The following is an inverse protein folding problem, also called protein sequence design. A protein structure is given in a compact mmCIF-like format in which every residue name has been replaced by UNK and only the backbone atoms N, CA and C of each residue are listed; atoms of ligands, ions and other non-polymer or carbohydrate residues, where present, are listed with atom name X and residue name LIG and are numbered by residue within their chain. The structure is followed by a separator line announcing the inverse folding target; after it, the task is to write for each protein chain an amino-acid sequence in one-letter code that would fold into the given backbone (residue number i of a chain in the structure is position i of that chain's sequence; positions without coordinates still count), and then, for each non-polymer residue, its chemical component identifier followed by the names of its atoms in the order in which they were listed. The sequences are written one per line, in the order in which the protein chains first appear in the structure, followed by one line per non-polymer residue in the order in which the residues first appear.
data_IF_013378712879
#
_entry.id   IF_013378712879
#
_cell.length_a   1.000
_cell.length_b   1.000
_cell.length_c   1.000
_cell.angle_alpha   90.00
_cell.angle_beta   90.00
_cell.angle_gamma   90.00
#
_symmetry.space_group_name_H-M   'P 1'
#
loop_
_entity.id
_entity.type
_entity.pdbx_description
1 polymer ?
#
# COMPACT_ATOMS: atom_id res chain seq x y z
N UNK A 1 -9.92 -6.16 18.94
CA UNK A 1 -10.82 -7.02 18.05
C UNK A 1 -11.98 -7.75 19.08
N UNK A 2 -13.05 -7.24 18.62
CA UNK A 2 -14.30 -7.47 19.82
C UNK A 2 -14.30 -9.46 20.02
N UNK A 3 -13.83 -10.28 18.44
CA UNK A 3 -13.77 -11.49 18.19
C UNK A 3 -12.80 -11.76 17.44
N UNK A 4 -11.74 -12.41 17.69
CA UNK A 4 -10.90 -12.94 16.70
C UNK A 4 -11.73 -13.86 15.52
N UNK A 5 -12.60 -13.34 14.65
CA UNK A 5 -13.54 -13.76 13.68
C UNK A 5 -13.22 -13.11 13.02
N UNK A 6 -13.62 -14.25 11.52
CA UNK A 6 -13.15 -13.47 9.89
C UNK A 6 -14.06 -12.85 9.94
N UNK A 7 -14.14 -11.58 9.09
CA UNK A 7 -14.83 -10.25 9.68
C UNK A 7 -15.12 -10.53 7.81
N UNK A 8 -16.46 -9.64 7.65
CA UNK A 8 -16.42 -9.17 6.16
C UNK A 8 -16.19 -7.99 5.87
N UNK A 9 -16.51 -7.94 4.58
CA UNK A 9 -15.42 -6.59 3.47
C UNK A 9 -15.90 -5.36 4.29
N UNK A 10 -17.29 -5.09 4.40
CA UNK A 10 -17.49 -4.09 5.20
C UNK A 10 -17.50 -3.71 6.55
N UNK A 11 -17.32 -5.09 7.10
CA UNK A 11 -16.72 -4.94 9.13
C UNK A 11 -15.39 -4.49 8.81
N UNK A 12 -14.49 -4.80 7.80
CA UNK A 12 -13.08 -4.40 7.82
C UNK A 12 -13.19 -2.99 7.78
N UNK A 13 -13.82 -2.51 7.01
CA UNK A 13 -13.50 -0.85 6.82
C UNK A 13 -14.23 -0.36 7.92
N UNK A 14 -14.95 -0.43 8.52
CA UNK A 14 -16.35 0.01 9.44
C UNK A 14 -15.15 -0.38 10.89
N UNK A 15 -14.37 -1.68 11.31
CA UNK A 15 -13.55 -1.71 12.17
C UNK A 15 -12.41 -0.84 12.07
N UNK A 16 -11.93 -1.07 11.01
CA UNK A 16 -10.57 0.46 10.74
C UNK A 16 -11.00 1.95 11.05
N UNK A 17 -11.84 2.07 10.53
CA UNK A 17 -12.28 3.63 10.75
C UNK A 17 -12.53 3.76 12.42
N UNK A 18 -13.55 3.26 12.96
CA UNK A 18 -13.56 2.93 14.66
C UNK A 18 -12.07 2.88 15.41
N UNK A 19 -11.30 2.12 14.55
CA UNK A 19 -9.84 2.01 15.04
C UNK A 19 -8.98 3.50 14.88
N UNK A 20 -8.97 3.85 13.73
CA UNK A 20 -8.56 5.17 12.95
C UNK A 20 -8.96 6.70 14.59
N UNK A 21 -10.41 6.56 14.79
CA UNK A 21 -11.09 7.59 15.12
C UNK A 21 -10.13 7.20 17.11
N UNK A 22 -10.10 5.94 17.53
CA UNK A 22 -9.87 5.05 18.78
C UNK A 22 -8.42 5.63 18.88
N UNK A 23 -7.38 5.80 17.88
CA UNK A 23 -6.29 5.75 18.00
C UNK A 23 -5.47 6.74 17.39
N UNK A 24 -6.41 7.64 17.32
CA UNK A 24 -6.35 9.38 16.46
C UNK A 24 -5.15 10.27 17.02
N UNK A 25 -5.17 9.96 17.96
CA UNK A 25 -4.11 10.91 18.53
C UNK A 25 -2.82 10.17 18.53
N UNK A 26 -2.80 8.89 18.86
CA UNK A 26 -1.42 8.26 18.25
C UNK A 26 -0.73 8.25 16.64
N UNK A 27 -1.83 8.30 15.94
CA UNK A 27 -1.74 7.77 14.35
C UNK A 27 -1.30 9.47 13.85
N UNK A 28 -2.13 10.52 14.24
CA UNK A 28 -1.44 11.93 13.89
C UNK A 28 -0.40 12.25 14.28
N UNK A 29 0.36 11.59 15.48
CA UNK A 29 1.44 12.08 16.01
C UNK A 29 2.65 11.51 15.35
N UNK A 30 2.26 10.51 14.83
CA UNK A 30 3.61 9.89 14.11
C UNK A 30 3.56 10.38 12.52
N UNK A 31 2.59 11.29 11.96
CA UNK A 31 2.03 11.44 10.69
C UNK A 31 2.85 12.88 10.66
N UNK A 32 2.53 13.59 11.97
CA UNK A 32 3.02 15.16 12.24
C UNK A 32 4.69 14.78 12.30
N UNK A 33 4.48 14.30 12.98
CA UNK A 33 6.41 14.51 12.91
C UNK A 33 7.34 13.81 11.81
N UNK A 34 6.71 12.59 11.20
CA UNK A 34 7.34 11.57 10.51
C UNK A 34 6.67 12.48 8.69
N UNK A 35 6.11 12.41 8.84
CA UNK A 35 5.17 13.17 7.34
C UNK A 35 4.94 14.61 6.94
N UNK A 36 4.33 15.09 7.92
CA UNK A 36 4.23 16.85 7.74
C UNK A 36 5.41 17.90 7.79
N UNK A 37 5.96 17.44 9.12
CA UNK A 37 7.25 18.17 8.92
C UNK A 37 8.31 18.02 7.78
N UNK A 38 8.90 16.99 7.46
CA UNK A 38 9.47 16.59 6.30
C UNK A 38 9.11 17.34 4.83
N UNK A 39 7.41 17.04 4.61
CA UNK A 39 6.67 17.64 3.51
C UNK A 39 6.60 19.22 3.62
N UNK A 40 6.58 19.68 4.78
CA UNK A 40 6.32 21.31 4.86
C UNK A 40 7.94 21.54 3.98
N UNK A 41 8.80 20.90 4.87
CA UNK A 41 10.47 21.40 4.37
C UNK A 41 10.50 21.41 3.24
N UNK A 42 10.11 20.50 2.38
CA UNK A 42 10.06 20.72 0.89
C UNK A 42 9.62 21.89 0.16
N UNK A 43 8.64 22.74 0.75
CA UNK A 43 8.74 24.04 -0.17
C UNK A 43 9.79 24.91 0.15
N UNK A 44 10.50 24.65 0.88
CA UNK A 44 11.50 25.74 0.87
C UNK A 44 12.77 25.60 -0.43
N UNK A 45 12.96 26.46 -0.48
CA UNK A 45 14.00 26.57 -1.70
C UNK A 45 15.17 26.27 -1.44
N UNK A 46 15.75 25.60 -2.74
CA UNK A 46 17.03 24.63 -2.63
C UNK A 46 17.43 23.20 -1.61
N UNK A 47 15.69 23.16 -0.89
CA UNK A 47 16.20 21.59 0.25
C UNK A 47 15.30 20.31 -0.98
N UNK A 48 14.70 20.48 -2.09
CA UNK A 48 13.78 19.77 -2.13
C UNK A 48 14.55 18.39 -2.28
N UNK A 49 15.44 18.05 -3.14
CA UNK A 49 15.75 16.56 -3.10
C UNK A 49 16.39 15.70 -1.98
N UNK A 50 16.68 16.79 -1.51
CA UNK A 50 16.68 16.03 0.40
C UNK A 50 15.92 15.59 1.03
N UNK A 51 15.02 16.71 1.20
CA UNK A 51 13.69 16.29 1.70
C UNK A 51 13.30 14.90 1.38
N UNK A 52 12.99 14.60 -0.30
CA UNK A 52 12.50 13.94 -0.73
C UNK A 52 12.93 12.50 -0.35
N UNK A 53 14.60 12.90 -0.22
CA UNK A 53 15.03 11.04 0.25
C UNK A 53 14.42 11.28 1.82
N UNK A 54 14.62 11.98 2.21
CA UNK A 54 14.27 12.14 4.00
C UNK A 54 13.05 11.57 4.23
N UNK A 55 12.38 12.14 3.27
CA UNK A 55 10.76 11.92 3.27
C UNK A 55 10.25 10.37 3.03
N UNK A 56 11.16 9.50 1.97
CA UNK A 56 11.17 8.24 1.97
C UNK A 56 11.72 7.65 3.21
N UNK A 57 12.10 7.92 3.77
CA UNK A 57 13.16 7.22 4.94
C UNK A 57 11.96 7.33 6.37
N UNK A 58 11.54 8.64 6.23
CA UNK A 58 10.43 8.89 7.30
C UNK A 58 8.82 8.13 7.53
N UNK A 59 8.65 8.21 5.59
CA UNK A 59 7.30 7.29 4.86
C UNK A 59 8.00 5.36 5.45
N UNK A 60 8.76 5.01 5.88
CA UNK A 60 8.73 3.51 5.80
C UNK A 60 8.67 3.49 7.17
N UNK A 61 9.67 4.26 8.36
CA UNK A 61 9.50 4.03 9.92
C UNK A 61 8.17 4.50 10.21
N UNK A 62 6.97 5.74 9.61
CA UNK A 62 5.69 6.16 9.80
C UNK A 62 4.88 4.40 9.66
N UNK A 63 5.24 3.48 8.23
CA UNK A 63 4.74 2.91 8.08
C UNK A 63 4.47 1.67 9.40
N UNK A 64 5.71 1.48 9.48
CA UNK A 64 6.07 0.89 10.84
C UNK A 64 5.45 0.84 11.98
N UNK A 65 5.50 2.54 12.16
CA UNK A 65 4.48 2.71 13.49
C UNK A 65 3.46 2.96 13.79
N UNK A 66 2.58 2.84 12.22
CA UNK A 66 1.23 2.74 11.85
C UNK A 66 1.09 1.66 12.60
N UNK A 67 1.83 0.48 11.68
CA UNK A 67 1.02 -1.03 11.91
C UNK A 67 1.42 -1.56 13.52
N UNK A 68 2.02 -0.76 14.49
CA UNK A 68 2.22 -1.36 15.69
C UNK A 68 1.14 -0.60 16.27
N UNK A 69 0.86 0.35 16.05
CA UNK A 69 -0.31 1.22 17.31
C UNK A 69 -1.74 0.30 16.80
N UNK A 70 -1.74 -0.31 15.76
CA UNK A 70 -3.02 -0.91 15.11
C UNK A 70 -2.71 -2.32 15.02
N UNK A 71 -2.13 -3.03 15.72
CA UNK A 71 -1.88 -4.75 16.16
C UNK A 71 -1.92 -4.43 17.41
N UNK A 72 -0.92 -3.44 18.17
CA UNK A 72 -1.02 -3.63 19.61
C UNK A 72 -2.54 -3.43 20.13
N UNK A 73 -3.79 -2.42 19.59
CA UNK A 73 -5.02 -2.28 19.94
C UNK A 73 -5.66 -3.16 19.96
N UNK A 74 -5.59 -4.10 18.58
CA UNK A 74 -6.11 -5.41 18.72
C UNK A 74 -6.44 -6.83 19.75
N UNK A 75 -5.10 -6.52 20.92
CA UNK A 75 -4.52 -7.05 21.89
C UNK A 75 -4.74 -6.28 23.11
N UNK A 76 -5.50 -5.40 23.54
CA UNK A 76 -5.72 -3.99 24.55
C UNK A 76 -4.19 -3.44 24.61
N UNK A 77 -3.53 -3.66 23.99
CA UNK A 77 -1.62 -2.96 24.12
C UNK A 77 -2.08 -1.47 23.88
N UNK A 78 -0.81 -0.90 24.78
CA UNK A 78 -1.03 0.60 24.45
C UNK A 78 0.14 1.22 23.94
N UNK A 79 0.33 1.24 22.65
CA UNK A 79 1.80 2.33 22.17
C UNK A 79 1.32 3.92 22.05
N UNK A 80 2.34 4.86 22.64
CA UNK A 80 2.47 5.98 21.99
C UNK A 80 2.58 6.06 20.92
N UNK A 81 2.61 7.62 20.24
CA UNK A 81 3.43 7.71 18.99
C UNK A 81 4.98 7.58 18.88
N UNK A 82 5.83 7.69 20.20
CA UNK A 82 7.18 7.63 20.44
C UNK A 82 7.54 6.47 20.42
N UNK A 83 6.60 5.74 21.40
CA UNK A 83 6.96 3.98 21.32
C UNK A 83 7.18 3.12 19.95
N UNK A 84 6.42 3.73 19.56
CA UNK A 84 5.74 3.09 17.86
C UNK A 84 7.06 3.66 17.15
N UNK A 85 7.13 4.78 17.11
CA UNK A 85 8.20 4.80 16.42
C UNK A 85 9.73 4.56 16.47
N UNK A 86 10.09 4.36 17.95
CA UNK A 86 11.31 3.66 18.72
C UNK A 86 10.99 2.13 18.36
N UNK A 87 10.44 1.63 18.34
CA UNK A 87 10.51 0.25 17.50
C UNK A 87 10.37 0.29 16.56
N UNK A 88 9.61 0.71 15.31
CA UNK A 88 9.89 0.69 14.31
C UNK A 88 11.12 0.98 13.56
N UNK A 89 11.92 1.82 14.47
CA UNK A 89 13.24 2.18 14.34
C UNK A 89 14.20 0.93 14.44
N UNK A 90 14.30 -0.03 15.37
CA UNK A 90 14.75 -1.16 15.25
C UNK A 90 14.95 -1.68 14.31
N UNK A 91 13.56 -2.07 13.42
CA UNK A 91 12.96 -3.30 12.17
C UNK A 91 13.48 -2.13 11.02
N UNK A 92 14.31 -1.05 11.38
CA UNK A 92 14.07 -0.25 9.77
C UNK A 92 14.83 -0.56 8.84
N UNK A 93 15.93 -1.60 9.14
CA UNK A 93 17.01 -1.82 8.10
C UNK A 93 16.38 -3.10 7.97
N UNK A 94 15.60 -4.10 8.24
CA UNK A 94 15.12 -5.21 7.44
C UNK A 94 13.27 -4.25 6.47
N UNK A 95 13.12 -3.44 7.15
CA UNK A 95 12.43 -2.66 6.03
C UNK A 95 13.02 -2.17 4.90
N UNK A 96 13.78 -1.82 5.01
CA UNK A 96 14.36 -1.00 4.05
C UNK A 96 14.94 -2.21 3.24
N UNK A 97 15.48 -2.90 3.42
CA UNK A 97 15.96 -4.27 2.44
C UNK A 97 14.56 -5.06 2.18
N UNK A 98 13.43 -5.23 2.75
CA UNK A 98 12.02 -5.49 2.09
C UNK A 98 11.44 -4.83 0.93
N UNK A 99 11.66 -3.39 1.22
CA UNK A 99 11.31 -2.54 -0.24
C UNK A 99 12.25 -2.62 -1.34
N UNK A 100 13.20 -2.51 -1.09
CA UNK A 100 14.22 -2.64 -2.26
C UNK A 100 14.31 -4.35 -2.50
N UNK A 101 13.88 -5.14 -2.29
CA UNK A 101 13.60 -6.31 -2.81
C UNK A 101 12.03 -6.61 -3.39
N UNK A 102 10.94 -5.82 -3.26
CA UNK A 102 9.82 -6.12 -3.57
C UNK A 102 10.03 -5.04 -4.89
N UNK A 103 11.01 -3.84 -4.77
CA UNK A 103 10.72 -2.44 -5.67
C UNK A 103 11.57 -3.37 -6.98
N UNK A 104 12.43 -4.51 -6.69
CA UNK A 104 13.27 -5.05 -7.58
C UNK A 104 12.79 -6.07 -8.58
N UNK A 105 11.84 -7.02 -7.81
CA UNK A 105 10.61 -8.04 -8.41
C UNK A 105 9.97 -7.33 -9.27
N UNK A 106 9.31 -6.20 -8.72
CA UNK A 106 8.06 -5.24 -9.29
C UNK A 106 8.68 -5.13 -10.56
N UNK A 107 10.05 -4.11 -10.29
CA UNK A 107 11.08 -3.41 -11.93
C UNK A 107 11.28 -5.12 -12.58
N UNK A 108 11.87 -5.43 -11.93
CA UNK A 108 11.88 -7.22 -13.16
C UNK A 108 10.82 -7.67 -13.82
N UNK A 109 9.70 -7.63 -12.95
CA UNK A 109 8.03 -8.22 -13.53
C UNK A 109 7.83 -7.11 -14.42
N UNK A 110 8.10 -5.97 -14.35
CA UNK A 110 7.43 -4.90 -15.58
C UNK A 110 8.43 -4.87 -16.77
N UNK A 111 9.80 -4.72 -16.79
CA UNK A 111 10.43 -5.35 -17.66
C UNK A 111 10.05 -6.01 -18.56
N UNK A 112 10.24 -7.43 -18.13
CA UNK A 112 9.83 -8.85 -18.71
C UNK A 112 8.71 -8.30 -19.26
N UNK A 113 7.20 -8.01 -19.21
CA UNK A 113 6.10 -7.55 -19.59
C UNK A 113 6.51 -6.51 -21.18
N UNK A 114 7.58 -5.78 -20.51
CA UNK A 114 7.70 -4.35 -21.69
C UNK A 114 8.07 -5.04 -22.35
N UNK A 115 9.43 -6.11 -22.30
CA UNK A 115 10.03 -6.72 -23.17
C UNK A 115 8.93 -7.67 -23.97
N UNK A 116 8.05 -8.38 -23.63
CA UNK A 116 7.04 -9.25 -24.33
C UNK A 116 6.59 -8.20 -25.36
N UNK A 117 5.77 -6.97 -24.47
CA UNK A 117 4.98 -6.13 -24.60
C UNK A 117 5.34 -5.78 -26.24
N UNK A 118 6.77 -4.85 -26.29
CA UNK A 118 7.54 -4.50 -27.21
C UNK A 118 7.80 -5.70 -28.25
N UNK A 119 8.16 -6.65 -28.51
CA UNK A 119 8.12 -7.86 -29.04
C UNK A 119 6.70 -8.16 -29.75
N UNK A 120 5.66 -8.52 -29.38
CA UNK A 120 4.61 -8.65 -30.11
C UNK A 120 3.99 -7.09 -30.87
N UNK A 121 4.38 -6.24 -30.08
CA UNK A 121 3.68 -4.63 -30.88
C UNK A 121 4.99 -4.46 -32.19
N UNK A 122 6.02 -5.02 -32.11
CA UNK A 122 6.74 -5.02 -33.46
C UNK A 122 6.31 -5.82 -34.22
N UNK A 123 5.59 -6.62 -33.84
CA UNK A 123 5.09 -7.78 -35.28
C UNK A 123 3.89 -7.30 -35.63
N UNK A 124 2.49 -6.57 -34.43
CA UNK A 124 1.48 -5.64 -34.90
C UNK A 124 1.39 -4.70 -34.91
N UNK A 125 2.45 -3.56 -34.95
CA UNK A 125 2.70 -2.11 -35.28
C UNK A 125 2.52 -1.72 -36.05
N UNK A 126 2.81 -2.43 -37.45
CA UNK A 126 3.06 -1.98 -39.03
C UNK A 126 1.01 -1.88 -39.18
N UNK A 127 0.86 -3.13 -38.90
CA UNK A 127 -0.83 -3.03 -39.69
C UNK A 127 -1.88 -2.16 -38.50
N UNK A 128 -1.60 -1.81 -37.59
CA UNK A 128 -2.16 -1.10 -36.87
C UNK A 128 -1.68 0.15 -36.85
N UNK A 129 -0.13 1.01 -37.40
CA UNK A 129 -0.12 2.05 -37.81
C UNK A 129 -0.44 2.24 -38.93
N UNK A 130 -1.04 1.64 -40.24
CA UNK A 130 -1.84 1.38 -41.60
C UNK A 130 -3.11 2.00 -41.22
N UNK A 131 -3.80 0.98 -39.88
CA UNK A 131 -4.97 1.48 -39.39
C UNK A 131 -5.11 2.58 -38.91
N UNK A 132 -4.49 3.07 -38.34
CA UNK A 132 -4.68 4.47 -37.81
C UNK A 132 -4.46 5.43 -38.78
N UNK A 133 -4.06 5.20 -39.99
CA UNK A 133 -3.22 6.17 -40.74
C UNK A 133 -4.56 6.30 -42.11
N UNK A 134 -5.58 5.36 -42.12
CA UNK A 134 -6.25 5.50 -42.42
C UNK A 134 -7.76 6.20 -41.81
N UNK A 135 -7.53 6.64 -40.72
CA UNK A 135 -8.38 7.25 -39.57
C UNK A 135 -8.12 8.74 -39.48
N UNK A 136 -6.84 9.36 -40.43
CA UNK A 136 -6.48 10.42 -40.12
C UNK A 136 -5.76 10.99 -39.29
N UNK A 137 -5.15 9.67 -38.43
CA UNK A 137 -3.85 10.06 -37.42
C UNK A 137 -4.10 9.94 -36.14
N UNK A 138 -5.82 10.02 -36.02
CA UNK A 138 -5.97 10.28 -34.33
C UNK A 138 -6.76 8.88 -33.69
N UNK A 139 -6.05 8.17 -32.97
CA UNK A 139 -6.29 6.83 -32.75
C UNK A 139 -7.88 7.10 -31.82
N UNK A 140 -7.96 7.67 -31.42
CA UNK A 140 -9.20 8.04 -31.10
C UNK A 140 -10.70 8.12 -31.64
N UNK A 141 -10.26 8.09 -32.75
CA UNK A 141 -11.14 8.40 -34.11
C UNK A 141 -11.48 6.54 -34.80
N UNK A 142 -10.89 5.47 -34.22
CA UNK A 142 -10.61 4.09 -34.53
C UNK A 142 -12.00 3.35 -34.20
N UNK A 143 -12.36 2.98 -34.78
CA UNK A 143 -13.79 1.89 -34.14
C UNK A 143 -12.95 1.47 -33.30
N UNK A 144 -14.44 0.96 -32.40
CA UNK A 144 -13.88 0.46 -31.41
C UNK A 144 -13.92 -0.74 -30.71
N UNK A 145 -13.85 -1.87 -31.84
CA UNK A 145 -13.01 -3.17 -32.23
C UNK A 145 -11.81 -3.26 -32.77
N UNK A 146 -11.15 -2.26 -33.09
CA UNK A 146 -9.43 -2.13 -33.30
C UNK A 146 -9.25 -1.38 -31.94
N UNK A 147 -9.36 -0.62 -31.29
CA UNK A 147 -9.13 0.23 -29.64
C UNK A 147 -9.02 -0.73 -29.26
N UNK A 148 -10.14 -1.80 -28.57
CA UNK A 148 -10.39 -2.49 -27.72
C UNK A 148 -9.31 -3.59 -27.01
N UNK A 149 -8.94 -4.08 -28.19
CA UNK A 149 -8.03 -5.27 -28.17
C UNK A 149 -6.72 -4.65 -27.68
N UNK A 150 -6.45 -3.28 -27.94
CA UNK A 150 -5.18 -2.57 -27.43
C UNK A 150 -5.05 -2.22 -26.19
N UNK A 151 -6.13 -1.81 -25.79
CA UNK A 151 -6.56 -1.25 -24.40
C UNK A 151 -6.11 -2.86 -23.26
N UNK A 152 -6.79 -3.52 -23.76
CA UNK A 152 -6.69 -5.34 -23.10
C UNK A 152 -5.72 -5.26 -22.93
N UNK A 153 -4.51 -5.13 -24.43
CA UNK A 153 -3.38 -6.05 -24.37
C UNK A 153 -2.46 -5.27 -23.36
N UNK A 154 -2.48 -3.53 -23.52
CA UNK A 154 -2.53 -3.00 -22.24
C UNK A 154 -2.33 -3.23 -20.92
N UNK A 155 -3.91 -3.93 -20.87
CA UNK A 155 -3.79 -4.18 -19.01
C UNK A 155 -3.46 -5.64 -18.69
N UNK A 156 -3.48 -6.43 -19.67
CA UNK A 156 -2.94 -8.11 -19.77
C UNK A 156 -1.17 -7.71 -19.37
N UNK A 157 -0.73 -6.62 -20.23
CA UNK A 157 1.27 -6.73 -19.53
C UNK A 157 1.32 -5.46 -18.46
N UNK A 158 0.20 -5.17 -17.78
CA UNK A 158 0.14 -4.25 -16.42
C UNK A 158 -0.28 -5.76 -15.74
N UNK A 159 -1.55 -6.23 -15.72
CA UNK A 159 -1.67 -6.96 -14.61
C UNK A 159 -1.32 -7.85 -13.81
N UNK A 160 0.27 -8.53 -14.29
CA UNK A 160 0.61 -8.97 -13.21
C UNK A 160 1.42 -8.33 -12.41
N UNK A 161 1.98 -6.91 -12.86
CA UNK A 161 2.42 -6.64 -11.83
C UNK A 161 1.75 -5.71 -10.92
N UNK A 162 0.70 -5.48 -11.23
CA UNK A 162 -0.54 -4.62 -10.22
C UNK A 162 -0.90 -6.12 -9.05
N UNK A 163 -1.08 -7.62 -9.59
CA UNK A 163 -1.02 -8.96 -8.66
C UNK A 163 0.15 -8.84 -7.79
N UNK A 164 1.31 -8.76 -8.65
CA UNK A 164 2.33 -8.65 -7.35
C UNK A 164 2.78 -7.56 -6.28
N UNK A 165 2.15 -6.45 -6.55
CA UNK A 165 2.49 -5.37 -5.53
C UNK A 165 1.20 -5.46 -4.31
N UNK A 166 -0.09 -6.19 -4.61
CA UNK A 166 -1.32 -6.58 -4.41
C UNK A 166 -1.31 -7.81 -3.60
N UNK A 167 -0.58 -8.99 -3.73
CA UNK A 167 -0.21 -9.82 -2.97
C UNK A 167 0.94 -9.32 -1.95
N UNK A 168 1.88 -8.42 -2.09
CA UNK A 168 3.10 -7.94 -1.37
C UNK A 168 2.49 -6.94 -0.56
N UNK A 169 1.59 -6.23 -0.56
CA UNK A 169 0.93 -5.18 0.22
C UNK A 169 0.88 -5.23 1.73
N UNK A 170 0.41 -6.46 2.02
CA UNK A 170 0.52 -6.34 3.81
C UNK A 170 1.78 -7.78 4.03
N UNK A 171 2.99 -7.74 3.19
CA UNK A 171 4.37 -7.45 3.54
C UNK A 171 4.73 -6.96 4.63
N UNK A 172 5.01 -5.52 5.15
CA UNK A 172 5.35 -5.16 6.17
C UNK A 172 4.96 -5.03 7.20
N UNK A 173 3.00 -6.09 7.25
CA UNK A 173 2.66 -6.50 8.73
C UNK A 173 3.41 -7.74 9.33
N UNK A 174 3.78 -8.91 8.25
CA UNK A 174 4.69 -9.96 8.67
C UNK A 174 5.90 -9.49 9.24
N UNK A 175 6.24 -8.25 8.70
CA UNK A 175 7.75 -8.09 9.16
C UNK A 175 7.73 -7.47 10.83
N UNK A 176 6.74 -6.43 10.51
CA UNK A 176 6.26 -5.86 12.05
C UNK A 176 5.91 -6.30 12.83
N UNK A 177 4.96 -7.32 12.57
CA UNK A 177 4.11 -8.30 14.10
C UNK A 177 4.72 -9.12 14.29
N UNK A 178 5.06 -9.65 12.99
CA UNK A 178 5.72 -11.10 13.80
C UNK A 178 7.29 -11.31 13.39
N UNK A 179 7.87 -10.27 13.54
CA UNK A 179 8.90 -9.85 13.26
C UNK A 179 10.21 -10.81 12.28
N UNK A 180 9.45 -11.38 11.30
CA UNK A 180 9.95 -11.94 10.43
C UNK A 180 10.87 -11.01 9.12
N UNK A 181 12.16 -11.45 8.65
CA UNK A 181 12.90 -11.39 7.95
C UNK A 181 12.23 -10.60 6.68
N UNK A 182 12.96 -10.04 6.16
CA UNK A 182 12.39 -8.94 4.46
C UNK A 182 11.55 -10.12 3.65
N UNK A 183 12.44 -11.44 3.05
CA UNK A 183 12.05 -11.92 2.03
C UNK A 183 11.27 -12.93 3.06
N UNK A 184 11.02 -13.73 4.35
CA UNK A 184 10.31 -14.13 4.59
C UNK A 184 9.00 -13.80 4.82
N UNK A 185 8.59 -12.29 5.01
CA UNK A 185 7.76 -11.24 5.29
C UNK A 185 6.66 -11.65 3.95
N UNK A 186 7.58 -11.41 2.50
CA UNK A 186 6.70 -11.32 1.32
C UNK A 186 6.39 -12.30 0.62
N UNK A 187 7.18 -13.53 1.12
CA UNK A 187 6.65 -15.05 1.34
C UNK A 187 5.36 -15.32 2.31
N UNK A 188 5.75 -14.63 3.46
CA UNK A 188 3.73 -15.39 3.73
C UNK A 188 2.78 -14.15 3.63
N UNK A 189 3.25 -13.00 2.95
CA UNK A 189 1.87 -12.46 2.61
C UNK A 189 1.55 -13.03 1.25
N UNK A 190 2.36 -13.43 0.49
CA UNK A 190 1.93 -14.32 -0.45
C UNK A 190 1.18 -15.10 -0.31
N UNK A 191 1.35 -16.04 0.90
CA UNK A 191 0.58 -17.38 0.85
C UNK A 191 -0.45 -16.89 1.59
N UNK A 192 -1.23 -15.71 2.52
CA UNK A 192 -1.88 -15.36 3.26
C UNK A 192 -3.10 -14.60 1.81
N UNK A 193 -2.60 -13.80 1.20
CA UNK A 193 -3.34 -13.26 0.21
C UNK A 193 -3.47 -14.05 -0.76
N UNK A 194 -2.92 -14.77 -1.54
CA UNK A 194 -3.20 -15.35 -3.03
C UNK A 194 -4.69 -16.39 -2.77
N UNK A 195 -4.73 -17.13 -1.65
CA UNK A 195 -6.11 -17.64 -1.35
C UNK A 195 -7.42 -16.69 -1.20
N UNK A 196 -7.09 -15.64 -1.25
CA UNK A 196 -7.96 -14.73 -1.11
C UNK A 196 -7.91 -13.47 -1.35
N UNK A 197 -6.98 -13.78 -2.87
CA UNK A 197 -7.15 -12.61 -3.66
C UNK A 197 -8.16 -11.88 -3.89
N UNK A 198 -9.27 -11.90 -4.47
CA UNK A 198 -10.37 -11.13 -4.70
C UNK A 198 -10.94 -10.24 -3.37
N UNK A 199 -10.59 -11.18 -2.06
CA UNK A 199 -11.28 -10.21 -1.24
C UNK A 199 -10.43 -9.02 -0.36
N UNK A 200 -8.89 -9.52 -0.78
CA UNK A 200 -8.29 -8.40 -0.54
C UNK A 200 -8.24 -7.35 -1.44
N UNK A 201 -8.68 -7.27 -3.06
CA UNK A 201 -8.45 -6.63 -4.02
C UNK A 201 -10.05 -5.78 -3.48
N UNK A 202 -11.47 -5.96 -3.21
CA UNK A 202 -12.31 -5.47 -2.43
C UNK A 202 -12.06 -4.74 -1.74
N UNK A 203 -11.66 -4.89 -0.68
CA UNK A 203 -11.04 -4.23 0.36
C UNK A 203 -10.37 -3.23 0.50
N UNK A 204 -9.31 -3.55 0.01
CA UNK A 204 -8.45 -2.65 -1.14
C UNK A 204 -8.66 -1.31 -2.00
N UNK A 205 -9.74 -1.68 -2.65
CA UNK A 205 -10.25 -1.05 -3.51
C UNK A 205 -10.87 0.13 -2.71
N UNK A 206 -12.07 -0.47 -1.70
CA UNK A 206 -13.11 0.40 -1.16
C UNK A 206 -12.43 1.38 -0.40
N UNK A 207 -10.70 0.83 0.78
CA UNK A 207 -10.04 1.58 1.19
C UNK A 207 -9.83 3.00 -0.02
N UNK A 208 -9.39 2.09 -1.04
CA UNK A 208 -8.96 3.55 -1.84
C UNK A 208 -9.78 4.46 -2.32
N UNK A 209 -11.18 3.90 -2.37
CA UNK A 209 -11.89 5.08 -2.51
C UNK A 209 -12.37 5.87 -1.67
N UNK A 210 -12.33 5.47 0.34
CA UNK A 210 -13.07 6.11 0.94
C UNK A 210 -11.55 7.44 1.10
N UNK A 211 -10.00 6.91 0.59
CA UNK A 211 -9.36 8.13 0.79
C UNK A 211 -9.12 9.24 -0.31
N UNK A 212 -9.68 8.50 -1.71
CA UNK A 212 -9.26 9.30 -3.01
C UNK A 212 -10.39 10.09 -2.84
N UNK A 213 -11.62 9.89 -2.14
CA UNK A 213 -12.80 10.92 -2.63
C UNK A 213 -12.53 11.97 -1.85
N UNK A 214 -11.89 11.96 -0.32
CA UNK A 214 -11.98 13.37 0.27
C UNK A 214 -10.76 14.58 -0.44
N UNK A 215 -9.73 13.22 -0.90
CA UNK A 215 -8.63 13.90 -1.28
C UNK A 215 -9.11 14.37 -2.67
N UNK A 216 -10.42 13.97 -3.32
CA UNK A 216 -10.12 15.08 -5.31
C UNK A 216 -10.70 16.06 -4.48
N UNK A 217 -11.67 16.03 -3.44
CA UNK A 217 -12.46 17.17 -3.36
C UNK A 217 -11.74 18.06 -2.42
N UNK A 218 -10.71 18.09 -1.87
CA UNK A 218 -9.53 18.86 -1.07
C UNK A 218 -9.00 19.21 -2.20
N UNK A 219 -8.14 18.60 -3.27
CA UNK A 219 -7.04 18.63 -4.59
C UNK A 219 -7.61 19.65 -5.28
N UNK A 220 -9.33 19.89 -5.30
CA UNK A 220 -10.03 20.61 -5.77
C UNK A 220 -10.03 22.41 -5.46
N UNK A 221 -9.78 22.39 -3.92
CA UNK A 221 -10.42 23.51 -3.14
C UNK A 221 -8.91 24.15 -2.91
N UNK A 222 -8.07 23.38 -2.81
CA UNK A 222 -6.64 23.53 -2.14
C UNK A 222 -5.59 23.59 -3.10
N UNK A 223 -4.12 24.64 -3.03
CA UNK A 223 -3.03 24.35 -3.80
C UNK A 223 -2.57 22.69 -3.68
N UNK A 224 -2.31 22.05 -4.75
CA UNK A 224 -2.06 20.42 -4.70
C UNK A 224 -0.79 20.09 -3.28
N UNK A 225 -0.06 21.12 -2.95
CA UNK A 225 1.01 20.73 -1.70
C UNK A 225 0.00 20.57 -0.42
N UNK A 226 -0.93 21.11 -0.15
CA UNK A 226 -1.65 20.85 1.29
C UNK A 226 -2.95 19.99 0.98
N UNK A 227 -3.31 19.40 -1.03
CA UNK A 227 -3.71 18.36 -0.65
C UNK A 227 -3.21 17.29 -0.17
N UNK A 228 -1.39 16.85 -0.93
CA UNK A 228 -0.49 15.76 -0.37
C UNK A 228 -0.52 15.55 1.17
N UNK A 229 -0.20 17.13 1.71
CA UNK A 229 -0.23 17.16 2.83
C UNK A 229 -1.09 16.27 3.57
N UNK A 230 -2.02 16.59 3.53
CA UNK A 230 -3.56 16.05 3.91
C UNK A 230 -4.22 14.85 3.55
N UNK A 231 -3.30 13.93 2.56
CA UNK A 231 -3.05 13.01 2.00
C UNK A 231 -2.28 12.03 3.39
N UNK A 232 -1.24 12.60 3.16
CA UNK A 232 0.14 12.30 4.15
C UNK A 232 -0.36 12.16 5.44
N UNK A 233 -0.79 12.91 6.37
CA UNK A 233 -1.55 13.51 7.63
C UNK A 233 -2.67 12.52 8.12
N UNK A 234 -3.64 12.41 7.34
CA UNK A 234 -5.20 11.79 7.10
C UNK A 234 -5.53 10.02 6.76
N UNK A 235 -4.76 10.24 5.17
CA UNK A 235 -5.28 9.25 4.35
C UNK A 235 -4.46 8.21 4.30
N UNK A 236 -2.95 8.57 4.17
CA UNK A 236 -1.79 7.37 5.01
C UNK A 236 -2.53 6.65 6.28
N UNK A 237 -2.37 7.20 6.97
CA UNK A 237 -2.75 6.38 8.54
C UNK A 237 -3.48 5.31 8.47
N UNK A 238 -4.84 6.03 7.65
CA UNK A 238 -6.13 5.59 7.66
C UNK A 238 -5.77 3.98 6.61
N UNK A 239 -5.51 4.52 5.50
CA UNK A 239 -4.62 3.00 4.61
C UNK A 239 -3.93 1.98 5.36
N UNK A 240 -2.86 2.43 6.44
CA UNK A 240 -1.86 1.80 6.69
C UNK A 240 -3.11 0.41 8.34
N UNK A 241 -3.84 1.28 8.73
CA UNK A 241 -4.79 0.85 9.35
C UNK A 241 -5.56 -0.47 8.70
N UNK A 242 -6.14 -0.30 7.74
CA UNK A 242 -7.10 -0.84 6.63
C UNK A 242 -6.40 -2.28 6.63
N UNK A 243 -4.96 -2.04 6.35
CA UNK A 243 -4.28 -2.79 5.18
C UNK A 243 -3.52 -3.55 6.87
N UNK A 244 -3.32 -3.20 8.10
CA UNK A 244 -3.17 -4.33 9.36
C UNK A 244 -4.25 -5.08 9.67
N UNK A 245 -5.35 -4.62 9.62
CA UNK A 245 -6.56 -5.25 9.82
C UNK A 245 -6.86 -6.30 8.99
N UNK A 246 -6.83 -5.76 7.46
CA UNK A 246 -7.19 -7.13 6.40
C UNK A 246 -5.95 -8.02 6.70
N UNK A 247 -4.86 -7.79 7.27
CA UNK A 247 -3.83 -8.39 7.22
C UNK A 247 -3.81 -9.74 8.44
N UNK A 248 -4.49 -8.96 9.76
CA UNK A 248 -4.46 -10.00 10.82
C UNK A 248 -5.72 -10.49 10.47
N UNK A 249 -7.37 -10.17 9.69
CA UNK A 249 -8.30 -10.92 8.87
C UNK A 249 -8.00 -12.27 8.34
N UNK A 250 -6.45 -11.78 7.52
CA UNK A 250 -6.42 -13.14 6.57
C UNK A 250 -5.77 -14.27 7.54
N UNK A 251 -4.62 -13.92 8.82
CA UNK A 251 -4.23 -14.64 9.54
C UNK A 251 -5.29 -15.36 9.95
N UNK A 252 -6.45 -14.71 10.79
CA UNK A 252 -7.87 -15.64 11.36
C UNK A 252 -8.08 -16.40 10.28
N UNK A 253 -8.54 -16.03 9.64
CA UNK A 253 -8.85 -16.93 8.16
C UNK A 253 -8.09 -18.36 7.55
N UNK A 254 -6.78 -17.93 7.69
CA UNK A 254 -5.94 -19.19 7.14
C UNK A 254 -5.31 -19.86 8.53
N UNK A 255 -4.85 -19.26 9.30
CA UNK A 255 -4.14 -20.15 10.60
C UNK A 255 -5.04 -20.32 11.53
N UNK A 256 -6.46 -19.33 12.12
CA UNK A 256 -6.57 -19.48 13.38
C UNK A 256 -6.19 -18.73 14.45
N UNK A 257 -5.76 -17.27 13.24
CA UNK A 257 -4.75 -16.45 14.45
C UNK A 257 -5.59 -15.87 15.85
N UNK A 258 -5.16 -15.94 17.52
CA UNK A 258 -6.05 -15.85 18.18
C UNK A 258 -5.09 -14.82 19.13
N UNK A 259 -5.90 -13.97 20.08
CA UNK A 259 -5.33 -12.70 20.47
C UNK A 259 -3.81 -13.20 21.47
N UNK A 260 -3.64 -14.37 21.96
CA UNK A 260 -2.27 -14.52 22.70
C UNK A 260 -0.69 -14.80 22.42
N UNK A 261 -1.47 -15.07 21.09
CA UNK A 261 -0.38 -15.59 19.40
C UNK A 261 -0.16 -14.14 19.06
N UNK A 262 -1.12 -13.67 18.62
CA UNK A 262 -0.74 -11.75 18.55
C UNK A 262 0.05 -11.37 19.61
N UNK A 263 -0.32 -10.97 20.84
CA UNK A 263 0.47 -10.44 22.25
C UNK A 263 2.02 -11.68 21.89
N UNK A 264 2.10 -12.56 21.52
CA UNK A 264 3.41 -12.91 21.58
C UNK A 264 3.98 -12.84 20.68
N UNK A 265 3.31 -12.61 19.27
CA UNK A 265 4.33 -11.88 18.12
C UNK A 265 4.80 -10.33 18.47
N UNK A 266 3.63 -9.31 18.72
CA UNK A 266 4.21 -8.34 19.49
C UNK A 266 5.32 -8.03 20.26
N UNK A 267 5.30 -9.11 21.16
CA UNK A 267 6.06 -9.31 22.24
C UNK A 267 7.14 -9.62 22.07
N UNK A 268 7.80 -10.46 21.52
CA UNK A 268 8.74 -11.45 21.01
C UNK A 268 9.48 -11.20 19.80
N UNK A 269 9.31 -10.14 19.28
CA UNK A 269 9.60 -9.05 17.97
C UNK A 269 10.00 -7.93 18.64
N UNK A 270 10.58 -7.70 19.83
CA UNK A 270 11.27 -6.52 20.37
C UNK A 270 12.46 -6.88 20.69
#
# INVERSE_FOLDING_TARGET
MPEFRPLGTGEVIRFSWDLYKRRFGSLIGVSLTLLAIPSLLQWLPGVGLMMSFLLLFAELLAIGAFIRIVASHCVDLHFSAAEAIRLAWRQYGNMLLMVVVFGLAVAATAAVMTMIGSAILAVVAPGFAAEVSSYGGDPLSMPAETLLPFLLWTLVMVLPAICLAMTWWVAPMGLTVEGTGAIPSLVRSWKLVLPNLWRTIKILLLALLVVALPFLVIYRLFPYHWAVLALNVFGLPFSWVVATVLYLDLRVRSEGLDPERLTYDLTSGT
#
